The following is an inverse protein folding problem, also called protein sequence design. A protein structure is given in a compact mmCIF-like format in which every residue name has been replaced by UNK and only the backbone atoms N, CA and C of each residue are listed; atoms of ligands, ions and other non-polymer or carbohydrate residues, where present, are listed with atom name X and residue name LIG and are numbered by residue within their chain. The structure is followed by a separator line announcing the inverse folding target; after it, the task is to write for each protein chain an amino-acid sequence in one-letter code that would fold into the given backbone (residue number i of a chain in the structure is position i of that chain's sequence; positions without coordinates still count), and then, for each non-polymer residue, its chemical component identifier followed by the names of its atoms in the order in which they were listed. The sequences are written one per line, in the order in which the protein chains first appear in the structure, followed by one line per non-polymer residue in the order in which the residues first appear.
data_IF_769089513600
#
_entry.id   IF_769089513600
#
_cell.length_a   1.000
_cell.length_b   1.000
_cell.length_c   1.000
_cell.angle_alpha   90.00
_cell.angle_beta   90.00
_cell.angle_gamma   90.00
#
_symmetry.space_group_name_H-M   'P 1'
#
loop_
_entity.id
_entity.type
_entity.pdbx_description
1 polymer ?
#
# COMPACT_ATOMS: atom_id res chain seq x y z
N UNK A 1 16.53 9.36 -7.82
CA UNK A 1 15.86 10.34 -8.87
C UNK A 1 15.11 10.27 -7.47
N UNK A 2 14.84 11.92 -7.50
CA UNK A 2 13.78 12.68 -6.48
C UNK A 2 12.18 12.28 -6.49
N UNK A 3 11.66 12.05 -5.53
CA UNK A 3 10.59 11.13 -5.03
C UNK A 3 9.80 12.70 -5.85
N UNK A 4 8.77 12.06 -6.80
CA UNK A 4 7.43 13.11 -7.01
C UNK A 4 6.42 12.96 -5.76
N UNK A 5 6.21 14.59 -5.67
CA UNK A 5 5.13 14.92 -4.52
C UNK A 5 3.78 14.84 -4.93
N UNK A 6 3.71 14.65 -6.28
CA UNK A 6 2.15 14.92 -7.32
C UNK A 6 1.88 13.59 -7.66
N UNK A 7 2.55 12.38 -7.27
CA UNK A 7 1.77 10.92 -7.67
C UNK A 7 0.35 11.04 -6.29
N UNK A 8 -0.47 9.99 -7.13
CA UNK A 8 -2.05 9.87 -6.52
C UNK A 8 -1.70 9.61 -4.71
N UNK A 9 -0.46 8.31 -4.49
CA UNK A 9 -0.75 8.05 -3.12
C UNK A 9 0.02 9.20 -2.44
N UNK A 10 0.70 10.47 -2.80
CA UNK A 10 1.15 11.38 -1.96
C UNK A 10 0.07 11.97 -1.81
N UNK A 11 -0.93 12.04 -2.65
CA UNK A 11 -1.96 13.29 -2.14
C UNK A 11 -3.07 12.65 -1.62
N UNK A 12 -3.35 11.13 -1.60
CA UNK A 12 -4.12 10.92 -0.47
C UNK A 12 -3.74 10.44 0.73
N UNK A 13 -2.19 10.43 1.15
CA UNK A 13 -1.88 10.99 2.62
C UNK A 13 -1.87 12.51 3.05
N UNK A 14 -2.18 13.59 1.95
CA UNK A 14 -2.11 15.18 2.39
C UNK A 14 -3.88 14.65 2.52
N UNK A 15 -4.73 14.25 2.09
CA UNK A 15 -5.98 14.51 1.87
C UNK A 15 -6.43 15.31 1.14
N UNK A 16 -5.89 15.48 -0.38
CA UNK A 16 -6.08 16.10 -1.15
C UNK A 16 -7.45 15.14 -2.14
N UNK A 17 -7.31 13.92 -1.91
CA UNK A 17 -8.14 12.45 -2.85
C UNK A 17 -8.07 11.93 -2.07
N UNK A 18 -9.97 11.57 -1.96
CA UNK A 18 -10.30 10.85 -1.08
C UNK A 18 -9.60 9.08 -0.72
N UNK A 19 -10.22 8.70 -0.32
CA UNK A 19 -9.89 7.16 -0.22
C UNK A 19 -10.86 6.49 0.71
N UNK A 20 -11.39 5.23 0.63
CA UNK A 20 -11.87 4.28 1.26
C UNK A 20 -10.81 3.88 2.23
N UNK A 21 -10.53 3.90 3.28
CA UNK A 21 -9.97 4.17 4.24
C UNK A 21 -10.26 2.80 5.47
N UNK A 22 -9.09 1.60 5.10
CA UNK A 22 -9.32 0.56 5.42
C UNK A 22 -8.52 0.54 8.11
N UNK A 23 -7.35 1.16 7.42
CA UNK A 23 -6.93 1.27 8.55
C UNK A 23 -5.85 2.42 8.45
N UNK A 24 -5.28 3.29 9.46
CA UNK A 24 -3.94 3.88 9.34
C UNK A 24 -3.69 4.25 11.04
N UNK A 25 -2.43 4.70 10.82
CA UNK A 25 -1.38 4.94 11.87
C UNK A 25 -0.31 5.63 11.88
N UNK A 26 0.56 5.53 12.57
CA UNK A 26 1.48 7.00 12.11
C UNK A 26 2.58 7.04 11.13
N UNK A 27 2.82 5.37 10.64
CA UNK A 27 3.49 5.17 9.74
C UNK A 27 2.82 4.44 8.57
N UNK A 28 1.10 3.92 8.41
CA UNK A 28 1.25 3.08 7.03
C UNK A 28 -0.16 3.97 6.98
N UNK A 29 -0.90 4.04 5.62
CA UNK A 29 -2.11 3.76 5.73
C UNK A 29 -2.98 2.68 4.59
N UNK A 30 -3.54 1.85 4.76
CA UNK A 30 -3.93 0.67 3.92
C UNK A 30 -5.43 1.05 3.95
N UNK A 31 -5.67 0.63 1.89
CA UNK A 31 -7.16 1.67 1.95
C UNK A 31 -7.72 0.70 0.32
N UNK A 32 -8.65 0.70 0.13
CA UNK A 32 -9.49 -0.04 -0.92
C UNK A 32 -9.09 0.19 -2.08
N UNK A 33 -8.47 -0.54 -3.34
CA UNK A 33 -8.11 -0.27 -4.52
C UNK A 33 -9.60 0.17 -5.54
N UNK A 34 -9.23 1.28 -6.10
CA UNK A 34 -10.53 1.96 -7.04
C UNK A 34 -10.71 1.39 -7.59
N UNK A 35 -9.87 0.43 -7.97
CA UNK A 35 -9.70 -0.09 -9.59
C UNK A 35 -9.30 -2.09 -9.45
N UNK A 36 -9.76 -2.58 -8.38
CA UNK A 36 -9.37 -4.10 -7.89
C UNK A 36 -9.65 -5.03 -8.81
N UNK A 37 -8.92 -5.62 -8.85
CA UNK A 37 -8.75 -7.31 -9.02
C UNK A 37 -9.46 -8.21 -9.20
N UNK A 38 -9.52 -7.98 -7.95
CA UNK A 38 -10.19 -8.82 -7.11
C UNK A 38 -11.02 -8.71 -5.53
N UNK A 39 -12.10 -8.92 -5.13
CA UNK A 39 -12.78 -8.38 -3.91
C UNK A 39 -11.47 -8.82 -2.47
N UNK A 40 -12.10 -7.26 -2.45
CA UNK A 40 -10.96 -7.17 -0.92
C UNK A 40 -9.39 -6.95 -1.48
N UNK A 41 -9.14 -6.50 -2.48
CA UNK A 41 -7.94 -5.91 -3.32
C UNK A 41 -7.80 -4.40 -2.06
N UNK A 42 -6.50 -4.31 -1.74
CA UNK A 42 -6.38 -3.50 -0.72
C UNK A 42 -5.12 -3.02 -0.63
N UNK A 43 -4.55 -1.90 -0.82
CA UNK A 43 -3.44 -0.96 -0.67
C UNK A 43 -2.55 -0.72 0.95
N UNK A 44 -1.10 -1.11 0.85
CA UNK A 44 -0.44 -0.69 2.24
C UNK A 44 0.44 0.11 1.65
N UNK A 45 0.32 1.63 1.93
CA UNK A 45 1.33 2.43 1.81
C UNK A 45 2.11 3.29 3.14
N UNK A 46 3.46 3.34 2.77
CA UNK A 46 4.34 4.16 3.79
C UNK A 46 3.66 5.90 3.69
N UNK A 47 3.84 6.15 4.81
CA UNK A 47 3.90 7.75 5.35
C UNK A 47 5.16 8.22 4.63
N UNK A 48 6.31 7.38 4.97
CA UNK A 48 7.30 7.93 4.47
C UNK A 48 7.65 8.13 3.05
N UNK A 49 8.09 8.99 2.63
CA UNK A 49 8.26 9.15 0.85
C UNK A 49 9.53 8.61 0.23
N UNK A 50 8.98 7.52 -0.01
CA UNK A 50 9.99 6.50 -0.49
C UNK A 50 8.83 6.06 -2.32
N UNK A 51 9.65 5.87 -3.38
CA UNK A 51 9.15 5.51 -4.82
C UNK A 51 9.54 3.75 -4.89
N UNK A 52 10.26 3.24 -4.11
CA UNK A 52 10.28 1.85 -3.93
C UNK A 52 11.15 1.20 -2.99
N UNK A 53 11.17 -0.10 -2.63
CA UNK A 53 11.72 -0.65 -1.32
C UNK A 53 13.39 -0.26 -1.28
N UNK A 54 13.85 0.11 -1.92
CA UNK A 54 15.46 -0.17 -1.77
C UNK A 54 15.64 1.99 -1.24
N UNK A 55 14.54 2.48 -0.95
CA UNK A 55 14.87 3.80 -0.53
C UNK A 55 13.86 3.85 0.91
N UNK A 56 13.36 2.89 0.92
CA UNK A 56 12.52 2.71 2.65
C UNK A 56 13.50 2.73 3.39
N UNK A 57 12.89 3.20 4.54
CA UNK A 57 13.75 3.03 5.87
C UNK A 57 13.33 1.57 6.44
N UNK A 58 14.17 1.00 6.95
CA UNK A 58 13.91 -0.31 8.10
C UNK A 58 12.50 -0.14 8.62
N UNK A 59 12.48 0.94 9.70
CA UNK A 59 11.45 1.47 10.44
C UNK A 59 10.06 1.15 9.63
N UNK A 60 10.51 1.77 8.08
CA UNK A 60 9.08 2.08 7.47
C UNK A 60 8.93 0.46 6.88
N UNK A 61 9.93 -0.10 6.73
CA UNK A 61 9.51 -0.92 6.21
C UNK A 61 8.69 -2.56 6.92
N UNK A 62 9.31 -2.67 8.39
CA UNK A 62 8.89 -3.41 9.23
C UNK A 62 7.25 -2.73 9.34
N UNK A 63 7.21 -1.73 10.14
CA UNK A 63 5.47 -0.83 9.70
C UNK A 63 4.68 -1.31 8.42
N UNK A 64 5.13 -1.06 7.47
CA UNK A 64 4.19 -1.78 6.49
C UNK A 64 4.17 -3.08 6.66
N UNK A 65 4.89 -4.01 6.71
CA UNK A 65 4.64 -5.38 7.09
C UNK A 65 3.61 -5.63 8.15
N UNK A 66 3.85 -5.33 9.28
CA UNK A 66 3.13 -5.10 10.09
C UNK A 66 1.60 -4.97 10.09
N UNK A 67 1.10 -3.70 9.03
CA UNK A 67 -0.33 -3.37 8.74
C UNK A 67 -0.57 -4.67 7.60
N UNK A 68 0.51 -5.13 7.09
CA UNK A 68 0.00 -6.13 5.56
C UNK A 68 -0.70 -7.26 6.40
N UNK A 69 0.10 -7.89 7.39
CA UNK A 69 -0.28 -8.96 8.31
C UNK A 69 -1.26 -8.37 9.02
N UNK A 70 -2.10 -7.28 9.41
CA UNK A 70 -2.93 -6.84 10.35
C UNK A 70 -4.10 -6.96 9.06
N UNK A 71 -4.00 -6.74 7.67
CA UNK A 71 -4.89 -6.22 6.75
C UNK A 71 -5.64 -7.69 5.95
N UNK A 72 -4.42 -8.80 5.88
CA UNK A 72 -4.52 -9.79 5.64
C UNK A 72 -5.20 -10.72 6.28
N UNK A 73 -4.88 -10.72 7.79
CA UNK A 73 -5.71 -11.62 8.85
C UNK A 73 -7.47 -11.15 8.74
N UNK A 74 -7.46 -9.36 8.68
CA UNK A 74 -8.95 -9.04 8.30
C UNK A 74 -9.21 -9.93 6.95
N UNK A 75 -9.04 -10.25 6.12
CA UNK A 75 -9.52 -10.23 4.79
C UNK A 75 -9.24 -11.96 4.99
N UNK A 76 -8.70 -12.89 5.44
CA UNK A 76 -9.08 -14.05 5.77
C UNK A 76 -10.54 -14.49 6.82
N UNK A 77 -10.25 -13.52 7.72
CA UNK A 77 -11.60 -13.80 8.77
C UNK A 77 -13.24 -13.03 7.96
N UNK A 78 -12.76 -11.90 7.21
CA UNK A 78 -13.86 -11.08 6.72
C UNK A 78 -14.42 -11.42 5.70
N UNK A 79 -13.72 -12.04 4.59
CA UNK A 79 -13.97 -12.43 3.33
C UNK A 79 -14.04 -14.42 3.01
N UNK A 80 -13.22 -14.44 3.90
CA UNK A 80 -13.58 -16.30 4.36
C UNK A 80 -12.16 -16.42 2.69
N UNK A 81 -10.98 -15.75 2.63
CA UNK A 81 -10.60 -15.68 1.87
C UNK A 81 -9.24 -17.08 2.31
N UNK A 82 -9.16 -18.22 1.25
CA UNK A 82 -8.12 -19.30 1.83
C UNK A 82 -6.70 -19.03 1.45
N UNK A 83 -6.45 -17.88 0.83
CA UNK A 83 -4.88 -17.66 0.23
C UNK A 83 -5.18 -16.12 -0.09
N UNK A 84 -3.84 -15.60 0.20
CA UNK A 84 -3.80 -13.84 0.06
C UNK A 84 -2.35 -14.12 -1.09
N UNK A 85 -2.59 -13.12 -2.40
CA UNK A 85 -1.13 -12.94 -3.06
C UNK A 85 -0.81 -11.53 -2.32
N UNK A 86 0.22 -11.44 -1.92
CA UNK A 86 1.16 -9.96 -1.69
C UNK A 86 2.35 -9.66 -2.74
N UNK A 87 2.09 -8.50 -3.26
CA UNK A 87 2.85 -7.95 -4.52
C UNK A 87 3.30 -6.23 -4.28
N UNK A 88 4.97 -6.47 -4.42
CA UNK A 88 5.33 -5.34 -4.12
C UNK A 88 6.01 -5.20 -5.62
N UNK A 89 5.95 -3.88 -6.24
CA UNK A 89 6.44 -3.94 -7.61
C UNK A 89 7.71 -2.64 -7.33
N UNK A 90 8.93 -2.79 -7.98
CA UNK A 90 9.60 -1.62 -8.07
C UNK A 90 10.40 -1.43 -9.37
N UNK A 91 9.80 -0.11 -9.68
CA UNK A 91 10.04 0.33 -11.04
C UNK A 91 9.17 0.25 -12.15
N UNK A 92 9.06 0.99 -13.26
CA UNK A 92 8.09 0.87 -14.43
C UNK A 92 8.29 -0.60 -14.73
N UNK A 93 9.75 -1.02 -15.55
CA UNK A 93 10.16 -2.01 -15.67
C UNK A 93 9.18 -3.33 -14.90
N UNK A 94 9.30 -3.26 -13.91
CA UNK A 94 8.50 -4.08 -13.31
C UNK A 94 6.88 -4.04 -12.80
N UNK A 95 6.77 -2.98 -13.33
CA UNK A 95 4.75 -2.80 -13.26
C UNK A 95 4.33 -2.00 -12.30
N UNK A 96 5.35 -1.17 -11.53
CA UNK A 96 4.68 -0.22 -10.66
C UNK A 96 4.16 1.09 -11.74
N UNK A 97 3.25 1.22 -11.14
CA UNK A 97 2.74 2.67 -11.88
C UNK A 97 2.49 3.91 -11.50
N UNK A 98 2.37 4.04 -9.99
CA UNK A 98 2.71 5.33 -8.95
C UNK A 98 3.62 4.64 -8.44
N UNK A 99 4.68 6.10 -8.35
CA UNK A 99 5.36 6.05 -7.89
C UNK A 99 5.91 6.42 -6.39
N UNK A 100 5.38 5.88 -5.73
CA UNK A 100 5.14 5.51 -4.22
C UNK A 100 4.79 4.17 -3.99
N UNK A 101 5.62 3.49 -3.15
CA UNK A 101 5.62 2.34 -2.74
C UNK A 101 4.17 1.71 -2.43
N UNK A 102 4.33 1.17 -2.89
CA UNK A 102 2.73 0.21 -1.84
C UNK A 102 2.50 -1.41 -2.13
N UNK A 103 2.54 -2.23 -0.97
CA UNK A 103 2.05 -3.34 -0.99
C UNK A 103 0.59 -4.13 -1.33
N UNK A 104 0.62 -4.53 -2.44
CA UNK A 104 -0.57 -4.69 -2.90
C UNK A 104 -1.09 -6.46 -2.36
N UNK A 105 -2.36 -6.42 -1.82
CA UNK A 105 -3.65 -7.80 -1.30
C UNK A 105 -4.21 -8.28 -2.12
N UNK A 106 -4.24 -9.45 -3.13
CA UNK A 106 -5.43 -9.92 -3.38
C UNK A 106 -5.91 -10.77 -3.13
#
# INVERSE_FOLDING_TARGET
MAYDTNNIFAKILRGEIPCIKLFEDEHTLAFMDIMPQAEGHALVIPKEAATTLFELSDAAAAACMATVRRIGTAQKKGLGAEGIVLMQLNGEAAGQTVPHLSLIHI
#
